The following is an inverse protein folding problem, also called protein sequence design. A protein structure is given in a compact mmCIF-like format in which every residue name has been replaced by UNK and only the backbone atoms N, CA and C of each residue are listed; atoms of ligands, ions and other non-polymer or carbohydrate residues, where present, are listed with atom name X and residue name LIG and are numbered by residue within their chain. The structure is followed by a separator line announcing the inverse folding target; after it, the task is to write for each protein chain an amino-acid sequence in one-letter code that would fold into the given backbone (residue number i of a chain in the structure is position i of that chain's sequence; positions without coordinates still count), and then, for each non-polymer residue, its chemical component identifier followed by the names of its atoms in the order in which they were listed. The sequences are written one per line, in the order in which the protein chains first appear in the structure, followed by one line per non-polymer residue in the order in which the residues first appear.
data_IF_476917998818
#
_entry.id   IF_476917998818
#
_cell.length_a   1.000
_cell.length_b   1.000
_cell.length_c   1.000
_cell.angle_alpha   90.00
_cell.angle_beta   90.00
_cell.angle_gamma   90.00
#
_symmetry.space_group_name_H-M   'P 1'
#
loop_
_entity.id
_entity.type
_entity.pdbx_description
1 polymer ?
#
# COMPACT_ATOMS: atom_id res chain seq x y z
N UNK A 1 10.68 -0.65 -6.36
CA UNK A 1 10.09 -0.37 -7.28
C UNK A 1 8.67 -0.98 -7.33
N UNK A 2 8.06 -0.91 -7.81
CA UNK A 2 6.02 -1.18 -8.33
C UNK A 2 6.18 -2.64 -8.47
N UNK A 3 5.12 -3.39 -8.04
CA UNK A 3 4.76 -4.68 -8.48
C UNK A 3 3.92 -4.76 -9.46
N UNK A 4 3.93 -5.26 -10.42
CA UNK A 4 2.40 -5.54 -11.12
C UNK A 4 2.04 -6.62 -11.45
N UNK A 5 0.98 -7.29 -10.69
CA UNK A 5 0.92 -8.34 -10.20
C UNK A 5 -0.04 -9.16 -10.68
N UNK A 6 -1.38 -8.61 -11.40
CA UNK A 6 -2.11 -8.94 -12.43
C UNK A 6 -2.95 -7.69 -13.26
N UNK A 7 -4.08 -7.84 -14.38
CA UNK A 7 -4.78 -6.71 -15.17
C UNK A 7 -4.68 -5.29 -14.85
N UNK A 8 -5.44 -5.61 -13.38
CA UNK A 8 -5.89 -4.29 -12.90
C UNK A 8 -4.82 -3.53 -12.13
N UNK A 9 -4.00 -3.87 -11.92
CA UNK A 9 -2.76 -3.02 -11.87
C UNK A 9 -2.00 -2.78 -12.95
N UNK A 10 -2.21 -3.53 -13.82
CA UNK A 10 -1.76 -2.73 -15.39
C UNK A 10 -2.65 -1.75 -15.96
N UNK A 11 -4.07 -2.07 -15.35
CA UNK A 11 -4.82 -0.74 -16.32
C UNK A 11 -4.99 0.40 -15.14
N UNK A 12 -4.71 0.40 -13.56
CA UNK A 12 -4.25 1.43 -13.14
C UNK A 12 -2.85 2.25 -13.75
N UNK A 13 -1.89 1.31 -13.94
CA UNK A 13 -0.85 1.95 -14.16
C UNK A 13 -1.35 3.00 -15.81
N UNK A 14 -1.49 2.35 -16.48
CA UNK A 14 -2.30 3.11 -17.51
C UNK A 14 -3.22 4.50 -17.38
N UNK A 15 -3.67 4.25 -16.41
CA UNK A 15 -4.31 5.63 -16.37
C UNK A 15 -3.74 6.91 -15.42
N UNK A 16 -2.32 6.69 -15.01
CA UNK A 16 -1.78 7.31 -14.29
C UNK A 16 -1.03 7.83 -14.92
N UNK A 17 0.07 6.79 -15.96
CA UNK A 17 1.38 7.27 -17.13
C UNK A 17 0.89 7.66 -18.23
N UNK A 18 1.14 8.29 -18.53
CA UNK A 18 0.85 8.51 -20.39
C UNK A 18 1.35 7.76 -21.35
N UNK A 19 0.60 7.71 -22.54
CA UNK A 19 0.83 6.66 -23.08
C UNK A 19 1.49 6.05 -23.90
N UNK A 20 3.36 7.16 -24.15
CA UNK A 20 4.21 7.81 -24.54
C UNK A 20 5.69 7.45 -24.11
N UNK A 21 5.41 6.82 -22.58
CA UNK A 21 6.97 6.47 -21.82
C UNK A 21 6.87 4.92 -21.71
N UNK A 22 8.11 4.52 -21.74
CA UNK A 22 8.39 3.13 -20.95
C UNK A 22 9.09 3.71 -19.67
N UNK A 23 8.60 3.26 -18.43
CA UNK A 23 8.58 3.23 -17.20
C UNK A 23 9.53 2.31 -16.32
N UNK A 24 10.64 1.97 -15.69
CA UNK A 24 11.05 0.88 -15.35
C UNK A 24 10.19 0.37 -14.19
N UNK A 25 9.33 -0.97 -13.92
CA UNK A 25 8.84 -1.55 -12.60
C UNK A 25 9.90 -2.56 -12.19
N UNK A 26 9.42 -2.98 -10.68
CA UNK A 26 10.27 -3.83 -10.14
C UNK A 26 10.57 -5.55 -10.39
N UNK A 27 10.31 -5.46 -11.49
CA UNK A 27 10.05 -7.09 -12.01
C UNK A 27 11.95 -7.14 -12.38
N UNK A 28 12.82 -8.31 -12.04
CA UNK A 28 14.33 -8.28 -12.79
C UNK A 28 14.78 -9.80 -12.41
N UNK A 29 15.86 -9.86 -13.28
CA UNK A 29 16.48 -11.55 -14.19
C UNK A 29 16.90 -12.11 -12.71
N UNK A 30 16.23 -12.63 -11.57
CA UNK A 30 17.15 -13.43 -10.50
C UNK A 30 16.34 -14.64 -10.32
N UNK A 31 16.00 -15.50 -11.50
CA UNK A 31 14.39 -15.76 -11.69
C UNK A 31 13.00 -15.28 -11.83
N UNK A 32 13.04 -14.18 -11.93
CA UNK A 32 12.00 -13.15 -12.53
C UNK A 32 11.40 -13.00 -11.13
N UNK A 33 12.04 -11.79 -10.51
CA UNK A 33 11.48 -11.61 -9.00
C UNK A 33 11.21 -10.27 -8.98
N UNK A 34 9.79 -9.93 -8.21
CA UNK A 34 9.93 -8.80 -7.66
C UNK A 34 10.85 -8.13 -6.65
N UNK A 35 11.56 -6.72 -6.73
CA UNK A 35 12.31 -6.48 -5.99
C UNK A 35 11.31 -5.47 -4.62
N UNK A 36 10.38 -6.06 -4.38
CA UNK A 36 9.67 -5.72 -2.98
C UNK A 36 9.22 -7.15 -2.03
N UNK A 37 10.01 -8.42 -2.82
CA UNK A 37 10.07 -9.81 -2.31
C UNK A 37 8.42 -10.39 -2.65
N UNK A 38 7.12 -9.64 -3.32
CA UNK A 38 6.20 -10.07 -3.65
C UNK A 38 5.98 -11.18 -4.62
N UNK A 39 5.17 -12.75 -4.18
CA UNK A 39 5.13 -13.17 -5.00
C UNK A 39 4.08 -13.38 -6.40
N UNK A 40 4.40 -13.28 -7.20
CA UNK A 40 3.32 -13.48 -8.32
C UNK A 40 3.71 -14.07 -9.91
N UNK A 41 3.51 -14.77 -10.32
CA UNK A 41 3.19 -15.63 -11.78
C UNK A 41 3.22 -14.38 -12.88
N UNK A 42 2.46 -13.92 -12.51
CA UNK A 42 1.92 -12.74 -13.84
C UNK A 42 2.88 -12.09 -14.67
N UNK A 43 2.76 -12.15 -15.89
CA UNK A 43 3.51 -11.64 -16.57
C UNK A 43 3.13 -10.87 -17.95
N UNK A 44 3.58 -9.72 -18.24
CA UNK A 44 2.47 -9.00 -19.53
C UNK A 44 3.51 -8.16 -20.65
N UNK A 45 4.38 -9.85 -21.10
CA UNK A 45 5.05 -9.15 -21.97
C UNK A 45 4.89 -8.88 -23.04
N UNK A 46 5.75 -7.87 -23.91
CA UNK A 46 5.47 -7.41 -25.44
C UNK A 46 5.52 -9.32 -26.29
N UNK A 47 5.33 -8.85 -27.77
CA UNK A 47 5.80 -10.19 -28.66
C UNK A 47 7.06 -10.05 -28.75
N UNK A 48 7.92 -11.23 -28.63
CA UNK A 48 9.17 -11.07 -28.60
C UNK A 48 9.73 -11.08 -27.46
N UNK A 49 9.52 -10.65 -26.58
CA UNK A 49 9.91 -10.35 -24.77
C UNK A 49 9.68 -11.76 -24.21
N UNK A 50 10.39 -11.75 -22.89
CA UNK A 50 12.36 -10.86 -22.77
C UNK A 50 12.87 -11.57 -23.47
N UNK A 51 13.61 -10.92 -24.42
CA UNK A 51 14.31 -11.22 -25.61
C UNK A 51 15.81 -11.39 -25.19
N UNK A 52 16.31 -11.01 -24.03
CA UNK A 52 17.77 -10.93 -23.96
C UNK A 52 18.81 -11.80 -23.24
N UNK A 53 19.66 -12.01 -22.94
CA UNK A 53 20.48 -12.87 -21.81
C UNK A 53 21.16 -11.98 -21.01
N UNK A 54 21.44 -10.61 -20.99
CA UNK A 54 22.41 -9.60 -20.15
C UNK A 54 21.25 -8.52 -19.60
N UNK A 55 19.91 -8.54 -20.15
CA UNK A 55 18.81 -7.36 -20.14
C UNK A 55 18.06 -8.29 -18.51
N UNK A 56 18.29 -7.38 -17.71
CA UNK A 56 17.81 -7.95 -16.14
C UNK A 56 16.81 -7.06 -15.99
N UNK A 57 16.65 -5.71 -15.99
CA UNK A 57 15.82 -5.07 -15.56
C UNK A 57 14.44 -4.71 -16.23
N UNK A 58 13.16 -4.42 -15.85
CA UNK A 58 11.70 -4.59 -16.57
C UNK A 58 11.54 -3.66 -17.27
N UNK A 59 11.36 -3.00 -18.20
CA UNK A 59 10.46 -1.68 -18.06
C UNK A 59 8.65 -1.87 -18.98
N UNK A 60 8.03 -1.38 -18.13
CA UNK A 60 6.52 -1.01 -19.28
C UNK A 60 6.67 0.13 -20.40
N UNK A 61 6.18 -0.61 -21.44
CA UNK A 61 5.90 0.24 -22.29
C UNK A 61 4.37 0.76 -22.75
N UNK A 62 4.12 1.93 -22.21
CA UNK A 62 2.68 2.58 -22.25
C UNK A 62 2.39 2.97 -23.82
N UNK A 63 3.47 2.61 -24.36
CA UNK A 63 3.19 2.96 -26.41
C UNK A 63 2.42 1.75 -26.55
N UNK A 64 3.15 0.86 -26.42
CA UNK A 64 2.28 -0.90 -26.48
C UNK A 64 1.61 -1.47 -25.35
N UNK A 65 0.58 -0.07 -24.65
CA UNK A 65 -0.81 -0.65 -23.82
C UNK A 65 -0.43 -1.23 -22.84
N UNK A 66 1.06 -1.16 -22.21
CA UNK A 66 1.72 -0.99 -20.69
C UNK A 66 2.46 -3.13 -21.19
N UNK A 67 2.59 -2.98 -22.40
CA UNK A 67 2.97 -4.42 -22.29
C UNK A 67 4.98 -4.13 -21.89
N UNK A 68 5.72 -5.61 -20.89
CA UNK A 68 6.78 -5.33 -20.81
C UNK A 68 7.75 -5.50 -21.79
N UNK A 69 9.18 -4.86 -21.52
CA UNK A 69 10.05 -5.50 -22.30
C UNK A 69 11.50 -5.92 -20.75
N UNK A 70 12.39 -6.38 -21.52
CA UNK A 70 13.79 -6.29 -20.86
C UNK A 70 14.39 -5.82 -21.18
N UNK A 71 15.52 -4.80 -20.51
CA UNK A 71 16.36 -3.88 -20.75
C UNK A 71 17.77 -3.96 -19.92
N UNK A 72 19.07 -3.56 -20.06
CA UNK A 72 20.01 -3.55 -19.49
C UNK A 72 19.92 -2.32 -18.42
N UNK A 73 19.63 -2.46 -16.94
CA UNK A 73 19.15 -2.05 -15.60
C UNK A 73 20.50 -0.77 -15.41
N UNK A 74 20.97 -0.55 -16.49
CA UNK A 74 21.78 0.85 -16.31
C UNK A 74 20.99 1.89 -17.36
N UNK A 75 20.38 1.96 -18.25
CA UNK A 75 19.31 2.65 -18.66
C UNK A 75 19.05 4.15 -17.67
N UNK A 76 19.11 5.06 -18.21
CA UNK A 76 18.35 6.23 -17.25
C UNK A 76 16.81 6.27 -18.04
N UNK A 77 15.47 5.68 -17.06
CA UNK A 77 14.24 5.61 -16.98
C UNK A 77 13.81 6.28 -15.89
N UNK A 78 12.65 6.66 -16.18
CA UNK A 78 11.39 7.37 -14.99
C UNK A 78 10.99 6.14 -14.38
N UNK A 79 10.52 5.52 -13.43
CA UNK A 79 10.43 4.13 -12.82
C UNK A 79 9.16 4.52 -12.00
N UNK A 80 8.80 3.52 -11.64
CA UNK A 80 7.10 3.69 -10.86
C UNK A 80 7.26 2.69 -9.36
N UNK A 81 7.07 3.83 -8.91
CA UNK A 81 6.54 3.24 -7.15
C UNK A 81 5.37 3.15 -7.03
N UNK A 82 5.51 2.44 -5.83
CA UNK A 82 3.93 2.06 -5.00
C UNK A 82 4.22 1.86 -3.55
N UNK A 83 3.22 2.60 -2.73
CA UNK A 83 3.10 2.19 -1.52
C UNK A 83 1.50 2.02 -0.49
N UNK A 84 1.89 1.29 0.35
CA UNK A 84 0.42 1.47 1.20
C UNK A 84 0.09 2.96 1.52
N UNK A 85 -1.03 3.17 1.14
CA UNK A 85 -1.34 5.00 1.76
C UNK A 85 -1.73 4.30 3.07
N UNK A 86 -1.12 4.32 3.82
CA UNK A 86 -1.29 5.08 5.59
C UNK A 86 -2.08 5.91 5.90
N UNK A 87 -3.63 5.95 5.53
CA UNK A 87 -4.46 6.95 6.02
C UNK A 87 -4.39 7.08 7.60
N UNK A 88 -4.00 7.70 8.35
CA UNK A 88 -4.24 8.75 9.50
C UNK A 88 -5.46 9.36 9.78
N UNK A 89 -6.59 8.97 10.41
CA UNK A 89 -7.45 9.54 10.44
C UNK A 89 -7.87 9.41 12.25
N UNK A 90 -8.43 10.75 12.74
CA UNK A 90 -8.80 11.23 13.96
C UNK A 90 -10.39 10.96 14.33
N UNK A 91 -10.78 10.10 14.69
CA UNK A 91 -11.66 10.11 15.03
C UNK A 91 -12.18 10.52 16.98
N UNK A 92 -13.33 11.63 16.79
CA UNK A 92 -14.09 11.98 18.49
C UNK A 92 -14.81 10.97 18.91
N UNK A 93 -14.37 10.51 19.80
CA UNK A 93 -15.30 9.34 20.75
C UNK A 93 -16.05 10.20 21.61
N UNK A 94 -16.99 9.78 22.15
CA UNK A 94 -18.00 10.40 23.15
C UNK A 94 -18.56 9.30 23.38
N UNK A 95 -17.85 9.17 24.62
CA UNK A 95 -18.72 8.12 25.95
C UNK A 95 -19.83 8.62 26.90
N UNK A 96 -20.78 7.95 26.92
CA UNK A 96 -21.81 7.84 28.19
C UNK A 96 -21.35 7.18 29.29
N UNK A 97 -21.21 7.53 30.54
CA UNK A 97 -20.66 6.88 31.66
C UNK A 97 -22.18 6.35 32.07
N UNK A 98 -22.58 5.14 32.63
CA UNK A 98 -23.73 5.06 33.54
C UNK A 98 -23.11 4.58 35.14
N UNK A 99 -21.65 4.76 35.37
CA UNK A 99 -20.66 4.32 36.71
C UNK A 99 -19.72 5.42 36.46
N UNK A 100 -18.90 5.38 37.85
CA UNK A 100 -18.08 5.86 38.30
C UNK A 100 -16.62 5.51 37.99
N UNK A 101 -16.66 4.84 36.72
CA UNK A 101 -15.54 4.20 36.09
C UNK A 101 -14.22 5.48 35.52
N UNK A 102 -12.88 5.35 35.61
CA UNK A 102 -12.09 6.55 34.99
C UNK A 102 -11.72 5.78 33.80
N UNK A 103 -12.20 6.74 33.32
CA UNK A 103 -11.83 6.55 31.17
C UNK A 103 -10.13 6.97 31.29
N UNK A 104 -9.67 7.69 32.16
CA UNK A 104 -8.52 7.22 32.02
C UNK A 104 -7.46 6.96 32.58
N UNK A 105 -8.02 6.07 33.06
CA UNK A 105 -7.24 4.74 33.55
C UNK A 105 -6.56 3.64 32.54
N UNK A 106 -5.70 3.05 33.02
CA UNK A 106 -4.64 2.63 30.98
C UNK A 106 -5.53 0.73 30.69
N UNK A 107 -6.10 0.60 31.49
CA UNK A 107 -6.84 -0.88 31.92
C UNK A 107 -7.96 -0.41 31.20
N UNK A 108 -8.39 0.89 31.23
CA UNK A 108 -10.00 0.95 30.72
C UNK A 108 -9.63 1.73 29.47
N UNK A 109 -8.39 2.27 29.10
CA UNK A 109 -8.15 2.85 27.64
C UNK A 109 -8.05 1.64 26.95
N UNK A 110 -6.89 0.65 27.10
CA UNK A 110 -6.34 -0.42 26.20
C UNK A 110 -8.09 -1.38 26.43
N UNK A 111 -9.38 -1.72 27.58
CA UNK A 111 -10.62 -1.76 26.56
C UNK A 111 -11.25 -1.44 26.02
N UNK A 112 -11.50 -0.08 26.28
CA UNK A 112 -12.09 0.51 24.82
C UNK A 112 -11.08 0.74 23.71
N UNK A 113 -10.14 1.07 23.40
CA UNK A 113 -9.44 0.57 22.31
C UNK A 113 -9.45 -1.00 21.30
N UNK A 114 -9.48 -2.05 22.21
CA UNK A 114 -9.95 -2.66 21.83
C UNK A 114 -11.71 -3.35 21.15
N UNK A 115 -12.58 -2.55 22.30
CA UNK A 115 -13.91 -2.43 21.73
C UNK A 115 -13.98 -1.54 20.33
N UNK A 116 -13.23 -0.39 20.63
CA UNK A 116 -13.33 0.51 19.35
C UNK A 116 -13.02 -0.10 18.20
N UNK A 117 -11.78 -0.68 17.97
CA UNK A 117 -11.04 -1.68 16.78
C UNK A 117 -12.45 -3.24 16.29
N UNK A 118 -13.05 -3.44 17.36
CA UNK A 118 -14.06 -4.44 16.80
C UNK A 118 -15.36 -3.58 16.21
N UNK A 119 -15.55 -2.58 16.50
CA UNK A 119 -16.98 -2.25 16.37
C UNK A 119 -16.49 -1.39 15.05
N UNK A 120 -15.34 -0.65 14.87
CA UNK A 120 -15.05 -0.77 12.99
C UNK A 120 -14.76 -1.96 12.47
N UNK A 121 -14.14 -3.13 13.05
CA UNK A 121 -14.40 -4.31 11.69
C UNK A 121 -15.86 -4.00 11.54
N UNK A 122 -16.65 -4.33 12.45
CA UNK A 122 -17.93 -5.04 12.14
C UNK A 122 -18.68 -3.84 11.03
N UNK A 123 -18.30 -2.63 11.46
CA UNK A 123 -18.82 -1.62 10.44
C UNK A 123 -18.08 -1.44 8.97
N UNK A 124 -17.48 -2.63 8.58
CA UNK A 124 -17.05 -3.37 7.19
C UNK A 124 -15.29 -2.10 6.55
N UNK A 125 -15.20 -1.31 7.98
CA UNK A 125 -13.59 -0.95 7.82
C UNK A 125 -12.65 -2.07 7.33
N UNK A 126 -12.20 -1.88 6.08
CA UNK A 126 -11.50 -2.99 5.57
C UNK A 126 -9.55 -2.60 5.26
N UNK A 127 -8.91 -3.48 6.13
CA UNK A 127 -7.25 -3.36 6.34
C UNK A 127 -6.86 -3.77 7.82
N UNK A 128 -5.53 -3.90 8.09
CA UNK A 128 -4.78 -3.78 9.52
C UNK A 128 -4.89 -2.49 10.14
N UNK A 129 -5.65 -2.28 10.92
CA UNK A 129 -6.27 -1.56 11.69
C UNK A 129 -5.26 -1.42 13.35
N UNK A 130 -4.31 -0.27 12.85
CA UNK A 130 -3.46 0.05 13.82
C UNK A 130 -4.26 1.28 14.81
N UNK A 131 -4.92 1.38 16.01
CA UNK A 131 -5.47 2.58 16.82
C UNK A 131 -4.58 2.70 17.77
N UNK A 132 -4.59 4.21 18.34
CA UNK A 132 -4.31 4.35 19.51
C UNK A 132 -4.71 5.90 20.09
N UNK A 133 -4.57 6.36 21.48
CA UNK A 133 -5.29 7.34 22.58
C UNK A 133 -4.64 8.19 21.59
N UNK A 134 -4.79 9.90 21.55
CA UNK A 134 -4.36 11.02 21.24
C UNK A 134 -4.11 11.35 22.77
N UNK A 135 -3.39 11.47 23.24
CA UNK A 135 -3.55 12.52 24.81
C UNK A 135 -2.79 13.87 24.17
N UNK A 136 -3.73 14.64 25.31
CA UNK A 136 -3.48 15.91 25.23
C UNK A 136 -2.26 16.26 26.25
N UNK A 137 -1.99 17.87 26.44
CA UNK A 137 -1.43 18.34 26.84
C UNK A 137 -0.99 17.58 28.55
N UNK A 138 -1.89 17.66 29.25
CA UNK A 138 -2.04 17.41 30.35
C UNK A 138 -1.84 15.71 30.60
N UNK A 139 -1.94 14.62 29.39
CA UNK A 139 -1.41 13.23 29.43
C UNK A 139 -2.73 12.83 29.49
N UNK A 140 -3.84 13.20 29.65
CA UNK A 140 -5.09 12.53 29.46
C UNK A 140 -5.87 12.56 28.20
N UNK A 141 -6.78 11.49 27.98
CA UNK A 141 -7.38 11.43 26.68
C UNK A 141 -8.76 11.69 26.43
N UNK A 142 -9.39 11.79 27.86
CA UNK A 142 -11.04 11.78 27.76
C UNK A 142 -11.13 12.98 29.12
N UNK A 143 -11.94 14.09 28.76
CA UNK A 143 -12.22 15.18 29.39
C UNK A 143 -13.84 14.97 29.53
N UNK A 144 -14.20 15.55 30.66
CA UNK A 144 -15.55 15.62 30.72
C UNK A 144 -16.19 17.01 30.19
N UNK A 145 -17.19 16.82 29.76
CA UNK A 145 -17.99 17.91 29.26
C UNK A 145 -18.89 19.02 30.23
#
# INVERSE_FOLDING_TARGET
LASVRNLSEVQKLKAMIPSTVLVWIGLYRDTWKWSDGSSSFFRFWNSNEPNGGTENCVAADFGSAGKWMDGTCDQKRAFVCYGVSESKKVVRVKLVRSSSVDLNDPVVLEDLLKQLKQKLKDQSVRGDLQLSWRHHSDGRVFHES
#
